data_IF_072415550196
#
_entry.id   IF_072415550196
#
_cell.length_a   1.000
_cell.length_b   1.000
_cell.length_c   1.000
_cell.angle_alpha   90.00
_cell.angle_beta   90.00
_cell.angle_gamma   90.00
#
_symmetry.space_group_name_H-M   'P 1'
#
loop_
_entity.id
_entity.type
_entity.pdbx_description
1 polymer ?
#
# COMPACT_ATOMS: atom_id res chain seq x y z
N UNK A 1 2.01 -14.50 13.93
CA UNK A 1 2.42 -12.94 14.09
C UNK A 1 2.72 -12.48 13.23
N UNK A 2 3.95 -12.58 13.03
CA UNK A 2 4.84 -11.92 11.09
C UNK A 2 4.03 -12.08 10.35
N UNK A 3 3.53 -13.29 10.05
CA UNK A 3 2.05 -13.10 8.60
C UNK A 3 0.54 -12.19 8.82
N UNK A 4 0.53 -12.23 10.27
CA UNK A 4 -0.41 -11.14 10.11
C UNK A 4 -0.19 -9.72 10.07
N UNK A 5 1.30 -9.19 9.85
CA UNK A 5 1.69 -8.44 9.81
C UNK A 5 2.04 -7.76 8.53
N UNK A 6 2.14 -9.02 7.54
CA UNK A 6 2.40 -9.07 6.40
C UNK A 6 1.28 -8.17 5.24
N UNK A 7 1.96 -7.44 4.53
CA UNK A 7 0.57 -6.43 3.24
C UNK A 7 -0.18 -8.04 2.13
N UNK A 8 0.75 -8.87 2.23
CA UNK A 8 0.13 -10.14 1.30
C UNK A 8 -0.38 -11.46 2.19
N UNK A 9 -1.16 -11.62 1.69
CA UNK A 9 -2.38 -13.05 2.21
C UNK A 9 -2.50 -14.05 1.09
N UNK A 10 -1.90 -14.94 1.26
CA UNK A 10 -1.93 -15.84 -0.10
C UNK A 10 -3.10 -16.65 0.24
N UNK A 11 -3.95 -17.46 -1.06
CA UNK A 11 -4.86 -18.01 -1.38
C UNK A 11 -4.70 -19.43 -1.42
N UNK A 12 -5.57 -20.43 -1.22
CA UNK A 12 -5.22 -21.96 -1.86
C UNK A 12 -5.35 -22.19 -3.18
N UNK A 13 -5.85 -21.62 -3.77
CA UNK A 13 -6.09 -21.49 -5.16
C UNK A 13 -5.17 -20.64 -6.07
N UNK A 14 -3.94 -20.31 -5.28
CA UNK A 14 -2.52 -19.47 -5.98
C UNK A 14 -3.01 -18.26 -6.56
N UNK A 15 -4.14 -17.79 -5.45
CA UNK A 15 -4.50 -16.42 -5.82
C UNK A 15 -4.05 -15.64 -4.15
N UNK A 16 -4.21 -14.35 -4.12
CA UNK A 16 -3.83 -13.24 -2.66
C UNK A 16 -4.44 -12.11 -2.49
N UNK A 17 -4.32 -12.02 -1.42
CA UNK A 17 -5.33 -10.27 -1.02
C UNK A 17 -3.87 -9.82 -1.00
N UNK A 18 -4.14 -8.45 -1.58
CA UNK A 18 -3.00 -7.42 -1.01
C UNK A 18 -4.16 -6.47 0.52
N UNK A 19 -3.81 -6.41 1.42
CA UNK A 19 -4.03 -4.93 2.74
C UNK A 19 -3.61 -4.02 3.07
N UNK A 20 -4.14 -3.19 2.71
CA UNK A 20 -3.48 -1.81 3.14
C UNK A 20 -4.56 -0.62 3.87
N UNK A 21 -3.52 -0.46 4.75
CA UNK A 21 -4.53 0.74 5.80
C UNK A 21 -3.64 2.32 5.47
N UNK A 22 -4.53 3.10 4.83
CA UNK A 22 -4.92 4.35 4.84
C UNK A 22 -5.19 4.56 6.22
N UNK A 23 -4.60 6.55 6.27
CA UNK A 23 -5.20 7.15 7.14
C UNK A 23 -6.42 6.95 7.71
N UNK A 24 -7.39 7.02 6.26
CA UNK A 24 -8.87 7.17 6.26
C UNK A 24 -9.71 5.64 6.22
N UNK A 25 -8.99 4.71 5.37
CA UNK A 25 -9.48 3.58 5.38
C UNK A 25 -8.98 2.12 5.10
N UNK A 26 -9.54 0.94 5.00
CA UNK A 26 -8.50 -0.13 4.70
C UNK A 26 -8.95 -0.45 3.30
N UNK A 27 -8.17 -0.80 2.31
CA UNK A 27 -8.02 -1.38 0.95
C UNK A 27 -8.12 -2.86 0.85
N UNK A 28 -8.64 -3.60 0.03
CA UNK A 28 -8.17 -5.29 -0.10
C UNK A 28 -8.44 -5.51 -1.51
N UNK A 29 -7.03 -5.71 -1.97
CA UNK A 29 -7.08 -5.53 -3.32
C UNK A 29 -7.16 -8.05 -2.95
N UNK A 30 -8.15 -7.81 -4.66
CA UNK A 30 -7.84 -9.82 -4.59
C UNK A 30 -6.70 -9.70 -5.95
N UNK A 31 -5.86 -10.42 -6.12
CA UNK A 31 -5.60 -10.63 -7.31
C UNK A 31 -5.37 -12.20 -7.30
N UNK A 32 -5.71 -12.80 -8.48
CA UNK A 32 -5.48 -14.62 -9.30
C UNK A 32 -4.20 -14.98 -9.21
N UNK A 33 -2.83 -14.68 -9.07
CA UNK A 33 -1.80 -14.89 -9.04
C UNK A 33 -1.52 -15.28 -10.90
N UNK A 34 -0.69 -16.13 -10.80
CA UNK A 34 0.31 -16.66 -11.69
C UNK A 34 -0.88 -17.77 -13.12
N UNK A 35 -1.56 -18.18 -12.15
CA UNK A 35 -2.34 -19.30 -12.27
C UNK A 35 -3.74 -19.23 -13.28
N UNK A 36 -3.63 -18.80 -15.06
CA UNK A 36 -5.15 -18.83 -15.45
C UNK A 36 -5.05 -20.17 -15.93
N UNK A 37 -5.93 -20.85 -15.76
CA UNK A 37 -6.45 -22.36 -16.52
C UNK A 37 -6.97 -21.94 -17.49
N UNK A 38 -6.57 -22.12 -18.75
CA UNK A 38 -6.87 -21.42 -20.05
C UNK A 38 -8.48 -22.27 -20.52
N UNK A 39 -9.44 -22.80 -19.77
CA UNK A 39 -10.28 -23.91 -19.97
C UNK A 39 -11.40 -22.78 -19.21
N UNK A 40 -11.64 -22.46 -17.98
CA UNK A 40 -12.81 -21.98 -17.52
C UNK A 40 -12.00 -20.36 -16.44
N UNK A 41 -11.94 -19.76 -17.55
CA UNK A 41 -11.62 -18.51 -17.04
C UNK A 41 -12.87 -17.93 -15.78
N UNK A 42 -13.57 -17.77 -16.28
CA UNK A 42 -14.65 -17.23 -15.19
C UNK A 42 -15.01 -18.35 -13.90
N UNK A 43 -14.49 -19.70 -13.84
CA UNK A 43 -14.68 -20.63 -12.58
C UNK A 43 -13.51 -20.26 -11.74
N UNK A 44 -12.62 -20.14 -12.38
CA UNK A 44 -11.46 -19.95 -11.73
C UNK A 44 -11.31 -18.53 -11.20
N UNK A 45 -11.74 -17.56 -11.59
CA UNK A 45 -12.34 -16.30 -10.85
C UNK A 45 -13.01 -16.14 -9.72
N UNK A 46 -14.31 -17.32 -9.88
CA UNK A 46 -15.30 -17.18 -9.38
C UNK A 46 -14.76 -18.16 -7.80
N UNK A 47 -13.66 -19.04 -7.91
CA UNK A 47 -13.42 -19.66 -6.73
C UNK A 47 -12.58 -18.33 -5.91
N UNK A 48 -11.86 -18.13 -6.68
CA UNK A 48 -11.09 -17.34 -6.03
C UNK A 48 -11.37 -16.18 -5.63
N UNK A 49 -12.65 -15.55 -5.84
CA UNK A 49 -13.73 -14.14 -4.78
C UNK A 49 -14.01 -15.01 -3.47
N UNK A 50 -14.76 -16.59 -3.82
CA UNK A 50 -15.10 -17.27 -2.75
C UNK A 50 -13.96 -17.36 -1.40
N UNK A 51 -12.95 -17.85 -1.95
CA UNK A 51 -11.97 -18.11 -0.95
C UNK A 51 -11.32 -16.88 -0.56
N UNK A 52 -11.63 -16.23 -1.33
CA UNK A 52 -10.94 -14.45 -0.95
C UNK A 52 -11.99 -13.70 0.17
N UNK A 53 -13.40 -13.56 -0.18
CA UNK A 53 -14.49 -13.91 0.77
C UNK A 53 -14.13 -14.21 2.28
N UNK A 54 -14.27 -15.60 2.12
CA UNK A 54 -13.28 -15.83 3.64
C UNK A 54 -12.26 -15.63 4.20
N UNK A 55 -11.24 -15.71 3.71
CA UNK A 55 -9.86 -14.84 3.42
C UNK A 55 -10.36 -13.14 4.07
N UNK A 56 -10.49 -12.58 3.65
CA UNK A 56 -11.50 -11.59 3.89
C UNK A 56 -11.80 -11.33 5.46
N UNK A 57 -12.96 -11.77 5.77
CA UNK A 57 -13.31 -12.23 6.90
C UNK A 57 -12.35 -12.66 8.01
N UNK A 58 -11.65 -13.30 7.46
CA UNK A 58 -10.74 -13.84 8.92
C UNK A 58 -9.42 -12.67 9.16
N UNK A 59 -9.18 -12.31 7.86
CA UNK A 59 -7.88 -11.17 8.22
C UNK A 59 -8.66 -9.70 8.88
N UNK A 60 -10.33 -9.61 9.05
CA UNK A 60 -10.65 -8.48 9.47
C UNK A 60 -10.92 -8.58 11.25
N UNK A 61 -10.80 -10.06 11.51
CA UNK A 61 -10.66 -10.55 13.02
C UNK A 61 -9.54 -10.75 13.46
N UNK A 62 -8.36 -11.55 12.57
CA UNK A 62 -7.17 -11.51 13.29
C UNK A 62 -6.31 -10.06 13.21
N UNK A 63 -6.45 -8.77 12.32
CA UNK A 63 -5.59 -7.90 12.42
C UNK A 63 -6.74 -6.71 13.08
N UNK A 64 -7.76 -7.04 13.55
CA UNK A 64 -8.76 -6.37 14.31
C UNK A 64 -8.94 -4.28 13.04
N UNK A 65 -8.87 -4.82 12.13
CA UNK A 65 -9.32 -4.02 10.93
C UNK A 65 -10.70 -3.65 11.01
N UNK A 66 -11.03 -2.12 11.39
CA UNK A 66 -12.24 -1.34 11.97
C UNK A 66 -11.90 -0.13 10.76
N UNK A 67 -13.28 0.66 10.62
CA UNK A 67 -13.84 1.79 9.82
C UNK A 67 -14.15 1.23 8.54
N UNK A 68 -13.95 2.34 7.91
CA UNK A 68 -14.51 2.08 6.35
C UNK A 68 -13.06 1.06 5.87
N UNK A 69 -13.92 0.37 5.05
CA UNK A 69 -13.37 -1.25 4.37
C UNK A 69 -13.77 -1.02 2.89
N UNK A 70 -12.80 -1.20 1.93
CA UNK A 70 -12.96 -1.35 0.35
C UNK A 70 -12.76 -2.36 0.23
N UNK A 71 -13.34 -3.69 -0.52
CA UNK A 71 -12.53 -4.79 -0.97
C UNK A 71 -13.38 -4.94 -2.29
N UNK A 72 -11.84 -5.25 -3.16
CA UNK A 72 -11.51 -4.77 -4.69
C UNK A 72 -11.63 -6.17 -5.01
N UNK A 73 -12.60 -7.24 -5.98
CA UNK A 73 -12.71 -8.02 -6.34
C UNK A 73 -12.35 -8.64 -7.52
N UNK A 74 -12.00 -9.65 -8.32
CA UNK A 74 -11.51 -9.49 -9.66
C UNK A 74 -12.99 -10.08 -10.34
N UNK A 75 -13.11 -9.59 -11.48
CA UNK A 75 -14.10 -8.75 -11.85
C UNK A 75 -15.05 -9.91 -12.48
N UNK A 76 -16.13 -10.19 -12.35
CA UNK A 76 -17.22 -11.10 -12.09
C UNK A 76 -18.71 -10.47 -13.13
N UNK A 77 -18.72 -11.03 -14.37
CA UNK A 77 -18.86 -10.86 -15.57
C UNK A 77 -20.85 -11.58 -14.97
N UNK A 78 -21.10 -12.59 -14.53
CA UNK A 78 -22.38 -12.86 -13.82
C UNK A 78 -22.98 -11.97 -12.66
N UNK A 79 -23.79 -11.84 -12.62
CA UNK A 79 -24.47 -11.24 -11.40
C UNK A 79 -24.63 -12.17 -10.49
N UNK A 80 -25.00 -14.01 -10.57
CA UNK A 80 -25.12 -14.76 -9.95
C UNK A 80 -23.87 -15.22 -8.84
N UNK A 81 -22.79 -14.70 -9.75
CA UNK A 81 -21.29 -14.95 -9.23
C UNK A 81 -21.18 -14.28 -7.80
N UNK A 82 -21.35 -12.59 -8.11
CA UNK A 82 -21.56 -11.53 -7.42
C UNK A 82 -22.14 -11.94 -6.38
N UNK A 83 -23.24 -12.19 -6.43
CA UNK A 83 -24.10 -12.02 -5.57
C UNK A 83 -23.49 -13.57 -3.93
N UNK A 84 -23.36 -14.57 -5.16
CA UNK A 84 -22.65 -15.56 -3.92
C UNK A 84 -21.39 -15.29 -3.58
N UNK A 85 -20.86 -14.42 -3.86
CA UNK A 85 -19.49 -14.08 -2.99
C UNK A 85 -20.00 -13.38 -2.02
N UNK A 86 -20.45 -12.17 -2.63
CA UNK A 86 -21.77 -11.30 -1.50
C UNK A 86 -22.02 -12.23 -0.18
N UNK A 87 -22.95 -13.57 -0.71
CA UNK A 87 -23.45 -14.12 0.58
C UNK A 87 -22.47 -14.88 1.43
N UNK A 88 -20.98 -14.99 0.76
CA UNK A 88 -20.28 -16.35 1.47
C UNK A 88 -19.54 -15.19 2.45
N UNK A 89 -19.21 -13.47 1.82
CA UNK A 89 -18.47 -12.77 2.48
C UNK A 89 -19.61 -12.60 3.73
N UNK A 90 -20.66 -12.16 3.39
CA UNK A 90 -21.66 -12.17 4.92
C UNK A 90 -21.47 -12.99 5.84
N UNK A 91 -21.98 -14.26 5.27
CA UNK A 91 -22.12 -15.90 6.34
C UNK A 91 -20.97 -15.65 7.17
N UNK A 92 -19.55 -15.12 6.38
CA UNK A 92 -18.09 -15.23 7.63
C UNK A 92 -18.22 -14.55 7.94
N UNK A 93 -18.62 -12.87 8.24
CA UNK A 93 -18.76 -12.05 9.10
C UNK A 93 -19.73 -12.00 10.07
N UNK A 94 -20.84 -12.46 9.96
CA UNK A 94 -21.87 -13.41 11.01
C UNK A 94 -21.14 -14.15 12.16
N UNK A 95 -19.80 -14.37 11.72
CA UNK A 95 -19.31 -15.04 13.19
C UNK A 95 -18.00 -14.27 13.33
N UNK A 96 -18.17 -13.16 13.07
CA UNK A 96 -17.82 -12.06 13.95
C UNK A 96 -18.11 -11.32 15.18
N UNK A 97 -17.66 -11.34 16.12
CA UNK A 97 -18.60 -10.59 17.34
C UNK A 97 -18.78 -9.33 17.67
N UNK A 98 -18.07 -8.35 16.54
CA UNK A 98 -18.04 -7.13 15.91
C UNK A 98 -18.83 -6.61 15.01
N UNK A 99 -19.82 -5.95 15.25
CA UNK A 99 -20.87 -5.69 13.81
C UNK A 99 -20.00 -5.21 12.66
N UNK A 100 -20.45 -5.62 11.62
CA UNK A 100 -20.03 -5.40 10.05
C UNK A 100 -21.02 -5.04 9.72
N UNK A 101 -21.42 -3.65 8.81
CA UNK A 101 -22.35 -4.03 7.88
C UNK A 101 -22.17 -3.26 6.30
N UNK A 102 -22.53 -4.23 5.47
CA UNK A 102 -22.09 -4.88 3.83
C UNK A 102 -22.52 -3.91 3.05
N UNK A 103 -22.45 -3.09 2.11
CA UNK A 103 -23.39 -2.75 0.65
C UNK A 103 -23.70 -4.05 0.14
N UNK A 104 -23.52 -3.58 -1.15
CA UNK A 104 -23.93 -5.06 -2.46
C UNK A 104 -22.45 -4.04 -3.37
N UNK A 105 -22.13 -5.14 -4.25
CA UNK A 105 -21.33 -4.24 -5.30
C UNK A 105 -21.66 -3.14 -5.64
N UNK A 106 -20.67 -2.18 -5.86
CA UNK A 106 -20.35 -0.70 -6.80
C UNK A 106 -20.79 -1.14 -7.85
N UNK A 107 -21.29 -0.01 -8.99
CA UNK A 107 -20.87 0.14 -10.28
C UNK A 107 -19.93 -0.18 -10.74
N UNK A 108 -18.56 0.05 -9.89
CA UNK A 108 -17.30 0.24 -10.27
C UNK A 108 -16.56 -1.28 -9.78
N UNK A 109 -17.82 -2.33 -9.52
CA UNK A 109 -17.39 -3.85 -9.09
C UNK A 109 -16.45 -3.80 -7.78
N UNK A 110 -16.64 -2.85 -6.83
CA UNK A 110 -16.12 -2.55 -5.72
C UNK A 110 -16.68 -2.99 -4.46
N UNK A 111 -16.59 -3.61 -3.23
CA UNK A 111 -17.74 -3.88 -2.28
C UNK A 111 -17.09 -3.19 -0.80
N UNK A 112 -18.05 -2.44 -0.65
CA UNK A 112 -18.13 -0.86 0.77
C UNK A 112 -18.73 -2.04 1.87
N UNK A 113 -17.84 -1.83 2.84
CA UNK A 113 -18.30 -2.53 4.04
C UNK A 113 -17.77 -1.24 5.50
N UNK A 114 -18.33 -1.15 6.65
CA UNK A 114 -17.97 -0.57 7.61
C UNK A 114 -18.03 -1.66 8.94
N UNK A 115 -17.21 -1.60 9.12
CA UNK A 115 -16.74 -2.69 10.83
C UNK A 115 -16.58 -1.42 11.99
N UNK A 116 -17.14 -1.59 13.24
CA UNK A 116 -16.99 -0.85 14.39
C UNK A 116 -15.55 -1.01 14.59
N UNK A 117 -15.03 0.30 14.96
CA UNK A 117 -13.70 0.26 15.73
C UNK A 117 -13.92 -0.04 16.99
N UNK A 118 -13.10 -0.98 17.78
CA UNK A 118 -13.12 -1.32 19.27
C UNK A 118 -12.28 -1.00 19.64
N UNK A 119 -10.60 -1.48 19.05
CA UNK A 119 -9.54 -1.56 19.72
C UNK A 119 -8.70 -1.07 18.03
N UNK A 120 -7.15 -0.41 18.89
CA UNK A 120 -6.26 -0.75 17.44
C UNK A 120 -5.90 -1.23 16.96
N UNK A 121 -5.74 -1.74 15.60
CA UNK A 121 -5.30 -2.82 14.56
C UNK A 121 -3.92 -2.83 15.11
N UNK A 122 -3.44 -4.44 14.83
CA UNK A 122 -2.48 -5.25 14.74
C UNK A 122 -1.34 -4.28 14.75
N UNK A 123 -0.95 -3.74 13.58
CA UNK A 123 -0.24 -3.28 13.26
C UNK A 123 -0.09 -1.89 14.30
N UNK A 124 -0.66 -1.40 14.03
CA UNK A 124 -0.86 0.05 14.95
C UNK A 124 -0.39 -0.20 16.46
N UNK A 125 -0.45 -1.54 16.81
CA UNK A 125 -0.25 -2.09 18.23
C UNK A 125 1.29 -2.44 18.59
N UNK A 126 1.69 -3.16 17.18
CA UNK A 126 3.48 -4.07 17.44
C UNK A 126 4.22 -3.28 16.23
N UNK A 127 3.73 -2.39 15.54
CA UNK A 127 4.79 -1.62 14.83
C UNK A 127 4.85 -0.06 14.75
N UNK A 128 5.56 -0.04 14.44
CA UNK A 128 6.08 1.74 13.92
C UNK A 128 6.60 2.47 13.00
N UNK A 129 6.21 3.64 12.44
CA UNK A 129 6.48 4.16 11.29
C UNK A 129 8.21 4.03 10.73
N UNK A 130 8.34 3.39 9.51
CA UNK A 130 9.07 3.32 9.43
C UNK A 130 10.17 4.63 9.43
N UNK A 131 11.47 4.56 9.84
CA UNK A 131 12.26 5.92 10.29
C UNK A 131 12.70 6.54 8.80
N UNK A 132 13.20 5.70 8.01
CA UNK A 132 13.78 6.27 6.31
C UNK A 132 12.97 6.60 5.71
N UNK A 133 11.21 5.90 5.54
CA UNK A 133 10.31 6.79 4.49
C UNK A 133 9.25 7.49 5.60
N UNK A 134 9.36 7.34 6.91
CA UNK A 134 7.89 7.64 7.23
C UNK A 134 6.45 7.28 7.35
N UNK A 135 6.92 5.74 7.09
CA UNK A 135 5.44 4.94 6.56
C UNK A 135 5.21 5.13 4.98
N UNK A 136 5.92 5.66 4.31
CA UNK A 136 5.53 6.05 2.94
C UNK A 136 6.11 5.03 2.04
N UNK A 137 7.08 4.00 2.48
CA UNK A 137 7.37 2.65 1.56
C UNK A 137 8.35 2.98 0.29
N UNK A 138 8.22 4.44 0.38
CA UNK A 138 8.87 4.76 -0.94
C UNK A 138 10.11 5.93 0.07
N UNK A 139 11.20 6.24 -0.79
CA UNK A 139 12.26 7.14 -0.57
C UNK A 139 12.96 7.84 -1.95
N UNK A 140 13.44 9.22 -1.57
CA UNK A 140 13.96 9.47 -2.68
C UNK A 140 14.99 8.92 -3.52
N UNK A 141 15.39 9.26 -5.11
CA UNK A 141 16.68 8.27 -5.33
C UNK A 141 17.57 9.63 -5.10
N UNK A 142 18.91 8.43 -5.27
CA UNK A 142 20.19 9.73 -4.75
C UNK A 142 20.24 11.13 -5.75
N UNK A 143 20.02 10.68 -7.26
CA UNK A 143 19.65 11.64 -8.19
C UNK A 143 19.02 12.75 -7.57
N UNK A 144 17.73 12.51 -7.17
CA UNK A 144 16.53 13.42 -6.83
C UNK A 144 17.19 14.23 -5.23
N UNK A 145 18.18 13.57 -4.81
CA UNK A 145 18.59 13.90 -3.30
C UNK A 145 20.06 14.89 -4.04
N UNK A 146 20.35 14.73 -4.52
CA UNK A 146 21.83 15.49 -5.38
C UNK A 146 20.88 16.99 -5.56
N UNK A 147 19.57 16.92 -6.69
CA UNK A 147 18.95 18.19 -7.00
C UNK A 147 18.68 18.81 -5.74
N UNK A 148 17.70 18.29 -4.68
CA UNK A 148 17.65 19.11 -3.53
C UNK A 148 18.69 19.62 -3.21
N UNK A 149 20.12 19.37 -2.89
CA UNK A 149 20.91 19.76 -2.07
C UNK A 149 21.07 20.97 -3.56
N UNK A 150 21.35 20.89 -4.57
CA UNK A 150 21.61 21.64 -5.69
C UNK A 150 20.62 23.02 -5.38
N UNK A 151 19.27 22.64 -5.46
CA UNK A 151 18.56 23.45 -5.22
C UNK A 151 18.47 24.37 -3.81
N UNK A 152 18.69 23.43 -2.98
CA UNK A 152 19.24 24.22 -1.11
C UNK A 152 20.29 24.75 -0.99
N UNK A 153 21.60 24.80 -1.83
CA UNK A 153 22.29 25.82 -2.32
C UNK A 153 21.96 26.98 -2.58
N UNK A 154 21.38 26.78 -4.08
CA UNK A 154 21.27 28.17 -4.61
C UNK A 154 20.22 29.28 -3.68
N UNK A 155 18.98 28.16 -3.12
CA UNK A 155 18.15 28.90 -2.46
C UNK A 155 19.41 29.87 -0.96
N UNK A 156 19.83 29.35 -0.35
CA UNK A 156 20.40 30.00 0.96
C UNK A 156 21.35 30.66 0.20
N UNK A 157 22.80 30.37 -0.63
CA UNK A 157 23.41 32.05 -1.73
C UNK A 157 22.65 32.85 -1.69
N UNK A 158 21.61 32.98 -1.95
CA UNK A 158 20.91 34.44 -2.39
C UNK A 158 19.90 34.73 -1.71
N UNK A 159 20.00 33.84 -0.71
CA UNK A 159 19.08 34.86 1.01
C UNK A 159 20.63 35.77 1.93
N UNK A 160 21.48 34.58 1.97
CA UNK A 160 22.55 34.35 3.30
C UNK A 160 23.76 34.79 2.61
N UNK A 161 24.35 35.03 1.54
CA UNK A 161 25.88 35.11 1.02
C UNK A 161 26.59 34.62 1.45
N UNK A 162 26.35 33.07 2.05
CA UNK A 162 27.35 32.22 2.68
C UNK A 162 28.46 32.11 1.96
N UNK A 163 29.90 32.19 2.84
CA UNK A 163 31.29 31.86 2.34
C UNK A 163 31.62 30.20 1.76
N UNK A 164 31.07 29.33 2.74
CA UNK A 164 31.26 28.17 2.72
C UNK A 164 29.98 27.03 2.45
N UNK A 165 29.48 26.08 2.21
CA UNK A 165 28.93 25.01 2.03
C UNK A 165 29.35 23.73 2.62
N UNK A 166 28.71 23.35 3.78
CA UNK A 166 29.13 21.79 3.92
C UNK A 166 28.15 20.72 3.56
N UNK A 167 28.12 19.98 2.68
CA UNK A 167 27.00 18.87 2.41
C UNK A 167 27.67 17.65 3.09
N UNK A 168 26.59 17.00 4.11
CA UNK A 168 27.20 16.27 4.87
C UNK A 168 25.53 15.00 3.76
N UNK A 169 25.81 13.35 3.39
CA UNK A 169 24.58 12.38 2.67
C UNK A 169 25.60 11.29 2.64
N UNK A 170 24.49 10.35 2.06
CA UNK A 170 25.40 9.04 2.55
C UNK A 170 25.90 9.14 0.95
N UNK A 171 26.51 7.58 0.88
CA UNK A 171 28.09 7.95 -0.08
C UNK A 171 27.43 7.58 -1.34
N UNK A 172 26.35 7.11 -1.60
CA UNK A 172 26.11 6.85 -3.17
C UNK A 172 25.58 8.33 -3.48
N UNK A 173 24.89 9.48 -2.33
CA UNK A 173 24.60 10.53 -3.20
C UNK A 173 26.17 11.95 -3.41
N UNK A 174 27.04 11.58 -2.39
CA UNK A 174 28.46 12.14 -2.60
C UNK A 174 28.76 12.04 -3.94
N UNK A 175 29.47 10.04 -4.15
CA UNK A 175 29.80 10.12 -5.56
C UNK A 175 29.16 10.34 -6.30
N UNK A 176 27.94 10.18 -6.62
CA UNK A 176 26.88 11.02 -7.59
C UNK A 176 27.20 12.37 -8.13
N UNK A 177 26.99 13.02 -7.08
CA UNK A 177 27.61 14.44 -7.04
C UNK A 177 29.15 14.83 -7.03
N UNK A 178 29.76 14.04 -7.37
CA UNK A 178 31.04 14.35 -7.45
C UNK A 178 31.42 13.67 -8.59
N UNK A 179 30.66 12.47 -9.45
CA UNK A 179 31.01 11.96 -10.81
C UNK A 179 30.15 13.01 -11.63
N UNK A 180 28.87 12.32 -12.08
CA UNK A 180 28.09 12.42 -13.02
C UNK A 180 27.61 13.94 -12.62
N UNK A 181 27.20 14.28 -11.83
CA UNK A 181 26.77 16.06 -11.63
C UNK A 181 27.88 17.28 -11.36
N UNK A 182 28.94 16.29 -11.66
CA UNK A 182 30.47 17.51 -10.87
C UNK A 182 30.29 18.62 -11.99
N UNK A 183 29.37 18.92 -13.28
CA UNK A 183 29.58 19.87 -13.86
C UNK A 183 28.71 21.17 -13.44
N UNK A 184 27.36 20.31 -13.09
CA UNK A 184 26.46 21.36 -12.29
C UNK A 184 26.94 21.91 -11.06
N UNK A 185 28.12 21.56 -10.12
CA UNK A 185 28.59 21.67 -8.63
C UNK A 185 29.44 22.86 -9.56
N UNK A 186 30.22 22.56 -10.43
CA UNK A 186 31.34 23.49 -11.04
C UNK A 186 30.54 25.22 -11.30
N UNK A 187 29.52 25.11 -12.12
CA UNK A 187 28.79 26.27 -12.47
C UNK A 187 27.84 26.44 -11.21
N UNK A 188 27.69 26.09 -10.45
CA UNK A 188 27.02 26.30 -9.25
C UNK A 188 28.13 27.31 -8.33
N UNK A 189 29.46 26.77 -7.94
CA UNK A 189 30.63 27.38 -7.65
C UNK A 189 30.48 28.71 -8.21
N UNK A 190 30.61 28.89 -9.59
CA UNK A 190 30.57 29.92 -10.17
C UNK A 190 29.80 30.90 -9.80
N UNK A 191 28.72 30.12 -10.07
CA UNK A 191 27.57 31.54 -9.96
C UNK A 191 27.40 31.76 -8.68
N UNK A 192 27.86 31.44 -7.15
CA UNK A 192 27.99 32.04 -5.80
C UNK A 192 29.40 32.50 -5.91
N UNK A 193 30.42 32.51 -6.29
CA UNK A 193 31.51 33.24 -6.11
C UNK A 193 31.40 34.70 -6.73
#
# INVERSE_FOLDING_TARGET
>A
ITRALGRRVDLKSGGYLVIDQTEALTTIDVNTGGYIGARNFDETIFKTNLEAAQAIARQLRLRNLGGIIIADFIDMGKTEHQQAVLAELRKQLQRDRIKTVTGGFSALGLLEMTRKRTRESLVRMLCEPCPGCAGRGIVKTARSVVYDILREILREARQFNPQEFRIIAAPAVIDLLLDEESQHLASLSEFIA
#
